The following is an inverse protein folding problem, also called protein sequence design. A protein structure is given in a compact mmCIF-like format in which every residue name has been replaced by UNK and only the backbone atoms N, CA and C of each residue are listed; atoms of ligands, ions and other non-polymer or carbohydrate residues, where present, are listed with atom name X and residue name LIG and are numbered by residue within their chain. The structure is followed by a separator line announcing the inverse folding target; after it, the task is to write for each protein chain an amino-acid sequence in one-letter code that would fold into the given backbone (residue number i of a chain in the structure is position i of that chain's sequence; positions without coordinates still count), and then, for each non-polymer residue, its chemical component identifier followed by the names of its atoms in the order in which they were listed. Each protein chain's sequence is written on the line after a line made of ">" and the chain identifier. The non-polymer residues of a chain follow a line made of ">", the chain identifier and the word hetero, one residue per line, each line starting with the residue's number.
data_IF_072558940931
#
_entry.id   IF_072558940931
#
_cell.length_a   1.000
_cell.length_b   1.000
_cell.length_c   1.000
_cell.angle_alpha   90.00
_cell.angle_beta   90.00
_cell.angle_gamma   90.00
#
_symmetry.space_group_name_H-M   'P 1'
#
loop_
_entity.id
_entity.type
_entity.pdbx_description
1 polymer ?
#
# COMPACT_ATOMS: atom_id res chain seq x y z
N UNK A 1 -56.99 55.61 -65.95
CA UNK A 1 -56.88 54.16 -65.04
C UNK A 1 -55.31 54.74 -64.81
N UNK A 2 -55.00 54.66 -63.36
CA UNK A 2 -53.67 54.84 -62.89
C UNK A 2 -53.37 53.36 -62.30
N UNK A 3 -52.04 52.35 -63.27
CA UNK A 3 -51.74 51.44 -62.67
C UNK A 3 -50.96 51.53 -61.48
N UNK A 4 -51.28 50.94 -60.18
CA UNK A 4 -50.32 50.90 -59.16
C UNK A 4 -49.43 49.58 -59.36
N UNK A 5 -48.30 49.88 -59.23
CA UNK A 5 -46.91 48.95 -58.96
C UNK A 5 -46.46 48.48 -57.53
N UNK A 6 -47.05 47.44 -57.30
CA UNK A 6 -46.48 47.14 -55.49
C UNK A 6 -45.04 46.41 -55.80
N UNK A 7 -44.08 47.34 -55.06
CA UNK A 7 -42.56 46.76 -54.80
C UNK A 7 -42.40 45.86 -53.50
N UNK A 8 -42.37 44.49 -53.79
CA UNK A 8 -42.37 43.30 -52.62
C UNK A 8 -40.73 44.02 -52.16
N UNK A 9 -40.57 43.90 -50.75
CA UNK A 9 -39.06 44.33 -50.04
C UNK A 9 -39.44 42.78 -49.10
N UNK A 10 -38.10 42.00 -49.85
CA UNK A 10 -37.99 41.28 -48.97
C UNK A 10 -36.90 42.17 -48.05
N UNK A 11 -37.00 41.32 -46.56
CA UNK A 11 -36.40 41.57 -45.39
C UNK A 11 -35.30 40.16 -45.04
N UNK A 12 -34.69 40.12 -45.71
CA UNK A 12 -33.15 39.12 -45.09
C UNK A 12 -32.47 39.41 -43.23
N UNK A 13 -33.90 38.36 -42.58
CA UNK A 13 -33.26 38.34 -40.92
C UNK A 13 -31.99 37.26 -41.26
N UNK A 14 -30.61 37.96 -40.75
CA UNK A 14 -29.38 37.30 -40.35
C UNK A 14 -29.97 36.53 -38.62
N UNK A 15 -30.08 35.47 -38.52
CA UNK A 15 -29.99 34.90 -37.33
C UNK A 15 -28.40 34.86 -37.24
N UNK A 16 -27.79 35.47 -35.94
CA UNK A 16 -26.80 35.62 -35.66
C UNK A 16 -26.71 34.48 -34.91
N UNK A 17 -26.18 33.31 -34.60
CA UNK A 17 -25.91 32.44 -33.52
C UNK A 17 -25.02 32.82 -33.20
N UNK A 18 -25.44 33.38 -31.71
CA UNK A 18 -24.52 33.37 -30.44
C UNK A 18 -23.82 31.95 -29.88
N UNK A 19 -22.95 31.66 -30.52
CA UNK A 19 -22.15 30.69 -30.22
C UNK A 19 -21.95 31.04 -28.64
N UNK A 20 -22.27 30.64 -27.46
CA UNK A 20 -21.76 30.83 -26.15
C UNK A 20 -21.00 29.46 -26.06
N UNK A 21 -19.85 29.86 -25.67
CA UNK A 21 -18.61 28.97 -25.04
C UNK A 21 -19.14 28.24 -24.09
N UNK A 22 -19.45 27.26 -23.97
CA UNK A 22 -19.73 26.02 -22.80
C UNK A 22 -18.25 26.42 -21.87
N UNK A 23 -18.32 27.22 -21.31
CA UNK A 23 -17.13 27.17 -20.33
C UNK A 23 -17.03 26.00 -19.86
N UNK A 24 -15.74 25.01 -20.05
CA UNK A 24 -16.36 23.73 -18.93
C UNK A 24 -15.81 24.33 -17.49
N UNK A 25 -16.81 24.29 -16.65
CA UNK A 25 -16.74 24.43 -15.70
C UNK A 25 -15.31 22.94 -14.97
N UNK A 26 -14.82 23.22 -14.40
CA UNK A 26 -13.51 22.77 -13.94
C UNK A 26 -14.54 21.94 -12.72
N UNK A 27 -15.22 20.40 -12.52
CA UNK A 27 -15.71 19.96 -12.29
C UNK A 27 -14.83 19.87 -10.63
N UNK A 28 -15.29 20.42 -9.71
CA UNK A 28 -14.98 20.45 -8.09
C UNK A 28 -14.35 18.88 -8.13
N UNK A 29 -12.88 18.68 -7.54
CA UNK A 29 -12.46 17.94 -7.23
C UNK A 29 -13.15 16.94 -6.07
N UNK A 30 -13.80 15.59 -6.29
CA UNK A 30 -13.98 14.84 -4.34
C UNK A 30 -12.88 14.58 -3.90
N UNK A 31 -13.49 15.12 -2.52
CA UNK A 31 -12.38 15.33 -1.49
C UNK A 31 -12.46 13.73 -1.13
N UNK A 32 -11.37 13.09 -0.88
CA UNK A 32 -10.85 11.96 -0.13
C UNK A 32 -10.10 11.81 0.89
N UNK A 33 -10.53 10.81 2.05
CA UNK A 33 -9.42 10.57 3.40
C UNK A 33 -9.00 9.29 3.05
N UNK A 34 -7.77 9.12 2.91
CA UNK A 34 -7.42 7.96 2.68
C UNK A 34 -6.27 7.76 3.69
N UNK A 35 -6.62 6.37 4.59
CA UNK A 35 -6.05 6.03 5.84
C UNK A 35 -4.71 5.84 5.23
N UNK A 36 -3.37 5.75 6.05
CA UNK A 36 -2.26 4.98 5.90
C UNK A 36 -1.67 4.36 7.21
N UNK A 37 -1.25 3.19 7.30
CA UNK A 37 -0.75 2.65 8.60
C UNK A 37 0.44 3.40 9.81
N UNK A 38 0.94 4.24 8.75
CA UNK A 38 2.24 4.97 8.99
C UNK A 38 2.23 6.21 8.25
N UNK A 39 3.00 7.59 8.78
CA UNK A 39 2.90 8.56 8.12
C UNK A 39 3.16 8.36 6.25
N UNK A 40 3.02 9.03 5.44
CA UNK A 40 2.62 8.76 4.09
C UNK A 40 4.10 8.99 3.50
N UNK A 41 4.91 10.28 4.50
CA UNK A 41 6.07 10.39 3.59
C UNK A 41 6.59 9.05 3.77
N UNK A 42 6.54 8.18 4.40
CA UNK A 42 7.62 6.74 4.25
C UNK A 42 8.00 6.12 3.06
N UNK A 43 9.06 5.91 2.64
CA UNK A 43 9.03 5.51 1.47
C UNK A 43 8.40 4.13 0.58
N UNK A 44 7.90 3.48 2.14
CA UNK A 44 6.82 2.49 2.25
C UNK A 44 5.69 2.72 0.75
N UNK A 45 5.35 3.82 1.35
CA UNK A 45 3.78 4.84 0.43
C UNK A 45 4.43 5.04 -0.92
N UNK A 46 5.54 5.14 -1.53
CA UNK A 46 6.24 5.11 -2.71
C UNK A 46 4.75 5.22 -3.71
N UNK A 47 3.85 3.98 -3.85
CA UNK A 47 2.66 3.95 -4.88
C UNK A 47 1.64 5.40 -4.73
N UNK A 48 1.49 5.77 -3.41
CA UNK A 48 0.39 6.79 -3.13
C UNK A 48 0.78 7.91 -3.47
N UNK A 49 2.27 8.47 -3.04
CA UNK A 49 2.66 9.28 -3.26
C UNK A 49 3.34 9.71 -4.70
N UNK A 50 3.46 8.72 -5.41
CA UNK A 50 3.59 8.94 -6.68
C UNK A 50 2.67 9.22 -7.76
N UNK A 51 1.19 8.46 -7.14
CA UNK A 51 0.06 8.76 -7.80
C UNK A 51 -0.46 10.21 -7.44
N UNK A 52 0.16 10.81 -6.29
CA UNK A 52 -0.70 12.05 -5.62
C UNK A 52 0.17 13.23 -6.41
N UNK A 53 1.58 13.14 -6.73
CA UNK A 53 2.70 13.84 -7.38
C UNK A 53 2.56 14.03 -8.96
N UNK A 54 2.08 13.32 -9.15
CA UNK A 54 2.30 12.80 -11.09
C UNK A 54 0.46 13.18 -11.20
N UNK A 55 -0.26 13.63 -10.10
CA UNK A 55 -1.96 13.98 -10.52
C UNK A 55 -2.62 12.86 -10.80
N UNK A 56 -2.50 11.16 -10.48
CA UNK A 56 -3.12 10.46 -10.87
C UNK A 56 -4.71 10.10 -10.58
N UNK A 57 -4.69 11.01 -8.85
CA UNK A 57 -5.60 11.20 -8.39
C UNK A 57 -6.85 12.11 -9.27
N UNK A 58 -5.98 13.47 -9.21
CA UNK A 58 -6.68 14.96 -9.99
C UNK A 58 -7.47 13.84 -10.65
N UNK A 59 -6.99 13.44 -12.01
CA UNK A 59 -7.38 13.21 -13.48
C UNK A 59 -8.63 12.21 -13.59
N UNK A 60 -8.49 11.35 -12.34
CA UNK A 60 -9.86 10.62 -11.81
C UNK A 60 -10.80 11.79 -10.89
N UNK A 61 -11.16 13.14 -10.90
CA UNK A 61 -11.73 13.78 -10.27
C UNK A 61 -11.58 14.06 -8.91
N UNK A 62 -10.60 13.69 -8.40
CA UNK A 62 -10.53 13.28 -6.86
C UNK A 62 -8.93 13.80 -6.02
N UNK A 63 -9.51 14.38 -5.10
CA UNK A 63 -8.63 15.27 -3.71
C UNK A 63 -8.41 14.59 -2.44
N UNK A 64 -7.05 13.30 -3.20
CA UNK A 64 -6.83 12.16 -2.00
C UNK A 64 -6.07 13.23 -1.19
N UNK A 65 -7.01 13.03 0.56
CA UNK A 65 -6.01 13.73 2.03
C UNK A 65 -5.39 12.34 2.52
N UNK A 66 -4.37 12.02 2.72
CA UNK A 66 -3.74 10.88 3.47
C UNK A 66 -3.81 11.06 4.71
N UNK A 67 -4.07 10.26 5.66
CA UNK A 67 -4.03 10.46 7.17
C UNK A 67 -3.45 9.22 7.90
N UNK A 68 -2.31 9.54 8.81
CA UNK A 68 -1.81 8.36 9.55
C UNK A 68 -2.19 7.76 10.69
N UNK A 69 -2.72 6.61 10.57
CA UNK A 69 -3.62 5.43 11.59
C UNK A 69 -2.41 4.54 12.62
N UNK A 70 -2.74 3.87 13.36
CA UNK A 70 -2.02 3.23 14.44
C UNK A 70 -1.90 2.07 13.85
N UNK A 71 -1.24 1.56 12.45
CA UNK A 71 -1.20 0.51 11.81
C UNK A 71 -1.76 -0.41 11.38
N UNK A 72 -2.08 -1.51 10.36
CA UNK A 72 -3.19 -1.80 9.46
C UNK A 72 -4.14 -2.76 10.24
N UNK A 73 -4.40 -3.11 11.02
CA UNK A 73 -5.57 -3.10 11.97
C UNK A 73 -6.46 -1.49 12.56
N UNK A 74 -5.43 -0.96 12.86
CA UNK A 74 -6.37 0.31 13.05
C UNK A 74 -6.82 1.28 12.12
N UNK A 75 -6.03 1.00 10.55
CA UNK A 75 -6.95 1.34 9.36
C UNK A 75 -7.82 0.42 9.23
N UNK A 76 -8.31 -0.76 9.64
CA UNK A 76 -9.24 -2.03 8.81
C UNK A 76 -10.30 -1.16 9.67
N UNK A 77 -9.94 -0.84 10.99
CA UNK A 77 -11.07 -0.96 11.95
C UNK A 77 -11.81 0.74 12.03
N UNK A 78 -11.05 1.66 11.25
CA UNK A 78 -11.86 3.05 11.21
C UNK A 78 -12.64 3.01 9.85
N UNK A 79 -11.68 2.05 8.73
CA UNK A 79 -12.51 1.96 7.40
C UNK A 79 -13.81 1.10 7.31
N UNK A 80 -13.98 0.08 8.47
CA UNK A 80 -15.08 -0.85 8.64
C UNK A 80 -16.10 0.08 9.70
N UNK A 81 -15.68 1.40 9.99
CA UNK A 81 -16.60 2.00 10.94
C UNK A 81 -17.04 3.14 9.84
N UNK A 82 -16.54 3.12 8.56
CA UNK A 82 -17.00 4.11 7.66
C UNK A 82 -16.56 5.52 8.19
N UNK A 83 -15.24 5.72 8.80
CA UNK A 83 -14.61 6.93 9.36
C UNK A 83 -13.94 7.23 8.25
N UNK A 84 -13.13 6.31 7.09
CA UNK A 84 -12.96 6.48 5.86
C UNK A 84 -13.11 5.92 5.09
N UNK A 85 -12.94 6.26 3.49
CA UNK A 85 -13.67 5.39 2.43
C UNK A 85 -12.89 4.50 2.24
N UNK A 86 -11.46 4.29 2.66
CA UNK A 86 -10.16 3.55 1.99
C UNK A 86 -9.30 3.90 2.71
N UNK A 87 -8.38 2.62 3.02
CA UNK A 87 -6.73 2.51 3.70
C UNK A 87 -6.22 1.80 3.00
N UNK A 88 -4.76 2.04 3.23
CA UNK A 88 -3.50 1.10 3.05
C UNK A 88 -3.38 0.47 4.13
N UNK A 89 -2.97 -1.31 3.89
CA UNK A 89 -2.71 -2.41 4.77
C UNK A 89 -1.71 -3.10 4.14
N UNK A 90 -1.50 -4.65 5.19
CA UNK A 90 -0.78 -5.49 4.29
C UNK A 90 -1.99 -6.26 4.04
N UNK A 91 -2.18 -7.23 3.07
CA UNK A 91 -2.86 -7.74 2.61
C UNK A 91 -3.82 -8.73 3.02
N UNK A 92 -3.08 -9.31 4.25
CA UNK A 92 -3.67 -10.56 5.57
C UNK A 92 -4.44 -9.70 6.09
N UNK A 93 -4.36 -8.24 6.39
CA UNK A 93 -5.07 -7.72 7.22
C UNK A 93 -6.48 -7.79 7.53
N UNK A 94 -6.90 -8.00 6.58
CA UNK A 94 -8.81 -8.56 6.68
C UNK A 94 -9.09 -10.12 7.32
N UNK A 95 -8.10 -10.60 7.40
CA UNK A 95 -8.21 -11.92 8.37
C UNK A 95 -8.08 -11.65 10.03
N UNK A 96 -7.35 -10.57 10.19
CA UNK A 96 -7.46 -10.16 11.91
C UNK A 96 -8.54 -9.81 11.87
N UNK A 97 -8.85 -8.49 10.62
CA UNK A 97 -10.03 -7.90 10.98
C UNK A 97 -11.35 -8.34 11.18
N UNK A 98 -11.72 -9.50 9.98
CA UNK A 98 -13.05 -10.05 10.25
C UNK A 98 -13.30 -10.63 10.64
N UNK A 99 -12.18 -11.63 12.32
CA UNK A 99 -11.75 -12.22 13.12
C UNK A 99 -12.96 -11.57 14.47
N UNK A 100 -12.43 -10.30 14.36
CA UNK A 100 -13.08 -9.11 15.28
C UNK A 100 -14.31 -8.56 14.70
N UNK A 101 -15.16 -9.10 13.63
CA UNK A 101 -16.51 -8.51 13.14
C UNK A 101 -16.23 -7.42 12.30
N UNK A 102 -14.82 -7.17 12.03
CA UNK A 102 -15.00 -5.85 10.97
C UNK A 102 -14.82 -6.32 9.62
N UNK A 103 -15.90 -5.34 8.58
CA UNK A 103 -16.55 -5.95 7.69
C UNK A 103 -15.68 -5.24 6.62
N UNK A 104 -14.66 -5.53 6.66
CA UNK A 104 -13.16 -4.75 5.58
C UNK A 104 -13.18 -6.12 4.23
N UNK A 105 -12.54 -5.76 2.98
CA UNK A 105 -11.52 -6.62 2.07
C UNK A 105 -10.43 -6.10 1.67
N UNK A 106 -9.29 -6.80 1.23
CA UNK A 106 -8.58 -6.42 0.45
C UNK A 106 -9.18 -5.95 -1.09
N UNK A 107 -9.12 -4.82 -1.71
CA UNK A 107 -9.24 -4.62 -3.28
C UNK A 107 -8.60 -4.61 -3.85
N UNK A 108 -7.29 -4.29 -3.71
CA UNK A 108 -6.10 -4.49 -4.31
C UNK A 108 -4.28 -5.11 -3.26
N UNK A 109 -3.75 -5.54 -3.98
CA UNK A 109 -2.97 -5.98 -3.62
C UNK A 109 -1.20 -5.53 -4.01
N UNK A 110 -0.53 -4.82 -3.83
CA UNK A 110 0.46 -3.97 -4.49
C UNK A 110 1.76 -4.95 -4.79
N UNK A 111 1.49 -6.06 -5.09
CA UNK A 111 2.53 -7.05 -5.28
C UNK A 111 2.53 -8.45 -4.80
N UNK A 112 3.89 -9.22 -5.99
CA UNK A 112 3.01 -11.05 -5.02
C UNK A 112 4.65 -11.61 -4.12
N UNK A 113 5.02 -10.44 -3.79
CA UNK A 113 5.85 -10.76 -2.46
C UNK A 113 5.49 -10.20 -1.26
N UNK A 114 6.39 -11.37 0.11
CA UNK A 114 5.82 -10.71 0.70
C UNK A 114 7.07 -8.76 1.52
N UNK A 115 5.85 -8.34 2.10
CA UNK A 115 6.57 -6.78 2.16
C UNK A 115 7.51 -6.97 3.65
N UNK A 116 7.28 -7.81 4.53
CA UNK A 116 8.54 -7.98 5.16
C UNK A 116 9.92 -9.01 4.97
N UNK A 117 11.02 -8.49 5.33
CA UNK A 117 11.98 -9.63 5.19
C UNK A 117 12.89 -8.99 6.15
N UNK A 118 13.57 -10.52 6.80
CA UNK A 118 14.51 -10.46 8.27
C UNK A 118 15.41 -10.15 7.53
N UNK A 119 16.11 -9.08 8.28
CA UNK A 119 17.37 -8.21 8.40
C UNK A 119 18.31 -8.49 9.29
N UNK A 120 19.38 -8.88 9.52
CA UNK A 120 20.14 -9.39 10.24
C UNK A 120 21.64 -8.79 9.69
N UNK A 121 22.05 -8.26 10.82
CA UNK A 121 24.15 -7.92 10.89
C UNK A 121 24.31 -8.92 10.03
N UNK A 122 25.26 -8.83 9.07
CA UNK A 122 25.96 -9.72 8.44
C UNK A 122 27.08 -10.35 9.50
N UNK A 123 27.74 -9.64 9.86
CA UNK A 123 28.76 -10.48 11.08
C UNK A 123 27.88 -11.56 11.93
N UNK A 124 26.53 -11.62 11.88
CA UNK A 124 25.86 -12.70 12.89
C UNK A 124 25.49 -13.86 11.89
N UNK A 125 25.72 -13.40 10.72
CA UNK A 125 25.48 -15.02 10.08
C UNK A 125 24.07 -15.73 9.94
N UNK A 126 23.16 -14.86 10.10
CA UNK A 126 21.67 -15.27 9.65
C UNK A 126 21.35 -16.00 9.09
N UNK A 127 21.30 -17.32 8.11
CA UNK A 127 21.07 -18.01 6.98
C UNK A 127 19.72 -18.63 7.09
N UNK A 128 19.50 -18.83 8.58
CA UNK A 128 17.70 -19.07 8.90
C UNK A 128 17.33 -18.74 10.06
N UNK A 129 16.38 -18.29 9.87
CA UNK A 129 15.47 -17.90 11.36
C UNK A 129 15.94 -19.06 12.23
N UNK A 130 16.08 -20.04 12.41
CA UNK A 130 16.87 -20.87 13.41
C UNK A 130 17.96 -20.38 14.68
N UNK A 131 18.56 -19.34 13.61
CA UNK A 131 19.67 -18.93 14.17
C UNK A 131 19.53 -17.90 15.25
N UNK A 132 18.14 -17.27 15.34
CA UNK A 132 17.49 -16.62 16.00
C UNK A 132 17.27 -16.75 17.09
N UNK A 133 17.34 -18.05 17.99
CA UNK A 133 16.96 -18.38 19.16
C UNK A 133 18.06 -18.03 19.91
N UNK A 134 17.13 -17.53 20.94
CA UNK A 134 17.89 -16.60 22.09
C UNK A 134 18.31 -15.23 21.60
N UNK A 135 18.06 -14.26 20.45
CA UNK A 135 19.21 -13.55 19.88
C UNK A 135 17.86 -12.72 20.21
N UNK A 136 17.96 -10.75 20.04
CA UNK A 136 17.19 -10.01 20.00
C UNK A 136 16.46 -9.41 18.53
N UNK A 137 15.00 -9.36 17.81
CA UNK A 137 14.59 -9.25 16.90
C UNK A 137 13.73 -8.04 17.23
N UNK A 138 14.07 -6.51 16.41
CA UNK A 138 13.37 -5.69 16.34
C UNK A 138 12.18 -5.87 15.33
N UNK A 139 10.71 -5.44 15.86
CA UNK A 139 9.59 -5.63 15.15
C UNK A 139 8.64 -4.18 15.44
N UNK A 140 7.63 -3.63 14.49
CA UNK A 140 7.05 -2.40 14.88
C UNK A 140 5.88 -2.69 15.94
N UNK A 141 5.18 -3.38 15.61
CA UNK A 141 4.33 -3.79 16.64
C UNK A 141 4.01 -5.37 16.88
N UNK A 142 3.55 -5.63 18.00
CA UNK A 142 2.84 -6.83 18.14
C UNK A 142 1.36 -7.28 17.59
N UNK A 143 1.02 -5.98 16.88
CA UNK A 143 -0.49 -6.17 16.14
C UNK A 143 0.25 -6.07 14.91
N UNK A 144 1.39 -5.79 14.64
CA UNK A 144 1.59 -5.59 13.04
C UNK A 144 1.57 -7.05 12.51
N UNK A 145 1.25 -6.76 10.74
CA UNK A 145 1.52 -7.82 10.18
C UNK A 145 2.88 -8.17 9.71
N UNK A 146 3.91 -7.41 9.79
CA UNK A 146 5.33 -7.74 9.80
C UNK A 146 5.94 -8.65 10.99
N UNK A 147 5.25 -8.44 12.29
CA UNK A 147 5.71 -9.38 13.38
C UNK A 147 4.97 -10.84 13.53
N UNK A 148 3.73 -11.09 12.86
CA UNK A 148 2.91 -12.04 11.98
C UNK A 148 4.03 -13.03 10.92
N UNK A 149 4.32 -12.30 10.05
CA UNK A 149 5.32 -13.03 9.09
C UNK A 149 6.40 -12.86 10.01
N UNK A 150 6.94 -12.59 10.53
CA UNK A 150 8.48 -13.21 11.37
C UNK A 150 7.78 -14.73 12.45
N UNK A 151 6.63 -14.07 13.01
CA UNK A 151 6.18 -15.85 13.70
C UNK A 151 6.19 -16.71 12.86
N UNK A 152 5.64 -16.71 11.33
CA UNK A 152 5.41 -17.53 10.58
C UNK A 152 6.65 -18.36 9.74
N UNK A 153 7.62 -17.31 10.10
CA UNK A 153 9.26 -17.94 9.76
C UNK A 153 9.44 -18.67 10.59
N UNK A 154 9.07 -18.20 11.80
CA UNK A 154 9.46 -18.61 13.03
C UNK A 154 9.31 -20.25 13.31
N UNK A 155 7.83 -20.34 12.89
CA UNK A 155 7.14 -21.84 12.92
C UNK A 155 7.64 -22.92 11.77
N UNK A 156 8.18 -21.90 10.76
CA UNK A 156 8.91 -23.07 9.87
C UNK A 156 10.33 -23.54 9.97
N UNK A 157 10.57 -23.14 11.18
CA UNK A 157 12.05 -23.47 11.80
C UNK A 157 11.73 -24.58 12.91
N UNK A 158 10.75 -24.56 13.43
CA UNK A 158 10.22 -24.63 15.06
C UNK A 158 10.44 -24.20 16.08
N UNK A 159 10.69 -22.68 15.87
CA UNK A 159 10.94 -22.20 16.68
C UNK A 159 9.47 -21.47 17.15
N UNK A 160 9.35 -20.52 18.29
CA UNK A 160 8.10 -19.73 18.76
C UNK A 160 8.52 -18.48 19.23
N UNK A 161 7.59 -17.53 19.71
CA UNK A 161 7.69 -16.40 20.22
C UNK A 161 8.32 -16.16 21.48
N UNK A 162 8.47 -17.12 22.22
CA UNK A 162 8.53 -17.63 23.23
C UNK A 162 10.77 -17.93 23.25
N UNK A 163 11.21 -18.11 21.76
CA UNK A 163 12.04 -18.83 21.94
C UNK A 163 13.23 -17.95 21.42
N UNK A 164 12.54 -16.52 21.16
CA UNK A 164 13.32 -15.40 20.67
C UNK A 164 12.88 -14.09 21.33
N UNK A 165 13.99 -13.06 21.43
CA UNK A 165 14.01 -11.63 22.37
C UNK A 165 12.87 -11.09 21.21
N UNK A 166 11.54 -10.85 20.94
CA UNK A 166 10.88 -9.89 20.26
C UNK A 166 10.92 -8.81 20.90
N UNK A 167 11.28 -7.33 20.03
CA UNK A 167 10.89 -6.41 20.94
C UNK A 167 10.06 -5.41 19.90
N UNK A 168 8.93 -4.64 20.29
CA UNK A 168 8.11 -3.75 19.65
C UNK A 168 8.78 -2.79 19.69
N UNK A 169 9.41 -1.96 18.83
CA UNK A 169 10.08 -0.91 18.79
C UNK A 169 9.63 0.73 18.32
N UNK A 170 8.19 0.56 18.04
CA UNK A 170 7.75 1.60 16.80
C UNK A 170 8.40 2.13 15.62
N UNK A 171 7.61 2.68 14.66
CA UNK A 171 7.92 2.67 13.16
C UNK A 171 10.05 3.59 13.29
N UNK A 172 10.24 3.97 14.24
CA UNK A 172 11.73 4.71 14.06
C UNK A 172 12.56 3.81 14.87
N UNK A 173 11.70 3.16 15.79
CA UNK A 173 12.99 2.31 16.82
C UNK A 173 13.22 1.23 15.79
N UNK A 174 12.32 0.13 15.27
CA UNK A 174 12.52 -0.52 14.76
C UNK A 174 13.90 -0.84 14.08
N UNK A 175 14.14 0.00 13.30
CA UNK A 175 15.79 0.31 12.23
C UNK A 175 16.91 1.06 13.44
N UNK A 176 16.49 2.05 14.48
CA UNK A 176 16.99 2.50 15.00
C UNK A 176 18.28 1.84 15.66
N UNK A 177 17.25 0.75 16.48
CA UNK A 177 17.54 -0.54 17.47
C UNK A 177 18.34 -1.17 16.87
N UNK A 178 18.44 -1.56 15.51
CA UNK A 178 19.12 -2.54 14.71
C UNK A 178 19.87 -2.06 14.04
N UNK A 179 19.98 -0.85 14.09
CA UNK A 179 21.88 -0.11 13.15
C UNK A 179 21.92 0.22 14.33
N UNK A 180 21.84 0.50 15.39
CA UNK A 180 23.10 0.73 16.87
C UNK A 180 23.40 -0.51 17.52
N UNK A 181 23.13 -1.85 17.05
CA UNK A 181 23.29 -2.75 17.14
C UNK A 181 22.75 -3.58 18.96
N UNK A 182 21.85 -3.19 19.10
CA UNK A 182 20.91 -3.35 20.48
C UNK A 182 19.98 -4.54 19.57
N UNK A 183 19.87 -4.62 18.52
CA UNK A 183 18.82 -6.07 18.14
C UNK A 183 20.11 -6.59 16.56
N UNK A 184 20.29 -7.82 16.66
CA UNK A 184 20.97 -9.03 16.04
C UNK A 184 20.18 -8.78 14.14
N UNK A 185 19.06 -8.68 14.45
CA UNK A 185 18.23 -8.79 13.05
C UNK A 185 16.80 -8.40 13.41
N UNK A 186 16.15 -7.45 12.39
CA UNK A 186 15.06 -6.24 12.38
C UNK A 186 13.93 -7.04 11.41
N UNK A 187 12.62 -7.53 11.62
CA UNK A 187 11.63 -7.67 10.81
C UNK A 187 11.14 -6.48 10.29
N UNK A 188 12.10 -6.44 9.09
CA UNK A 188 11.85 -5.05 7.98
C UNK A 188 11.53 -5.24 6.84
N UNK A 189 11.93 -4.10 6.62
CA UNK A 189 11.05 -3.91 5.08
C UNK A 189 12.09 -2.82 4.16
N UNK A 190 11.32 -2.78 3.05
CA UNK A 190 13.13 -2.62 2.17
C UNK A 190 13.30 -0.90 2.47
N UNK A 191 12.37 -0.09 2.69
CA UNK A 191 13.19 1.35 3.24
C UNK A 191 13.54 1.53 4.41
N UNK A 192 13.53 0.67 5.54
CA UNK A 192 13.97 0.35 6.52
C UNK A 192 15.14 -0.24 6.01
N UNK A 193 15.45 -1.19 5.30
CA UNK A 193 16.51 -1.77 5.07
C UNK A 193 17.56 -0.83 4.28
N UNK A 194 17.33 -0.19 3.55
CA UNK A 194 17.93 0.81 3.15
C UNK A 194 18.16 2.08 4.00
N UNK A 195 17.23 2.28 5.12
CA UNK A 195 17.90 3.57 6.35
C UNK A 195 19.14 2.67 6.92
N UNK A 196 19.10 1.66 7.16
CA UNK A 196 19.87 0.90 8.12
C UNK A 196 21.35 0.97 7.24
N UNK A 197 21.06 0.50 6.30
CA UNK A 197 22.79 0.54 5.16
C UNK A 197 22.92 2.36 4.93
N UNK A 198 22.83 2.98 4.99
CA UNK A 198 22.85 4.38 4.59
C UNK A 198 23.37 5.02 6.16
N UNK A 199 22.57 4.31 7.19
CA UNK A 199 23.52 4.62 8.50
C UNK A 199 24.91 3.26 8.55
N UNK A 200 25.61 3.03 7.56
CA UNK A 200 26.80 2.44 7.81
C UNK A 200 26.41 0.75 7.96
N UNK A 201 24.83 0.20 8.38
CA UNK A 201 25.23 -1.07 8.61
C UNK A 201 25.53 -1.87 7.22
N UNK A 202 26.16 -3.11 7.60
CA UNK A 202 26.74 -4.32 6.47
C UNK A 202 25.94 -5.42 7.09
N UNK A 203 24.45 -5.81 5.74
CA UNK A 203 23.41 -6.55 6.37
C UNK A 203 23.33 -7.69 5.61
N UNK A 204 22.30 -8.76 5.86
CA UNK A 204 22.08 -9.96 5.14
C UNK A 204 20.23 -9.77 5.42
N UNK A 205 20.17 -9.80 3.92
CA UNK A 205 18.65 -10.07 3.91
C UNK A 205 18.27 -11.60 3.69
N UNK A 206 17.09 -11.74 4.12
CA UNK A 206 16.58 -13.31 4.05
C UNK A 206 14.68 -12.99 3.82
N UNK A 207 14.60 -13.37 2.64
CA UNK A 207 13.58 -12.94 2.39
C UNK A 207 12.05 -13.68 2.73
N UNK A 208 11.50 -13.22 3.58
CA UNK A 208 10.22 -13.97 4.09
C UNK A 208 9.66 -15.05 3.00
N UNK A 209 9.54 -14.54 2.18
CA UNK A 209 9.00 -15.67 1.01
C UNK A 209 9.66 -17.16 1.24
N UNK A 210 10.67 -17.53 1.23
CA UNK A 210 11.25 -18.90 1.52
C UNK A 210 10.61 -19.43 2.30
N UNK A 211 10.06 -18.64 3.47
CA UNK A 211 9.70 -19.61 5.13
C UNK A 211 8.55 -19.40 4.85
N UNK A 212 7.85 -18.44 4.40
CA UNK A 212 6.68 -17.82 4.71
C UNK A 212 6.27 -16.40 4.08
N UNK A 213 4.84 -17.06 2.99
CA UNK A 213 4.58 -16.07 2.16
C UNK A 213 3.41 -15.20 3.02
N UNK A 214 4.05 -13.98 3.45
CA UNK A 214 3.13 -13.31 4.13
C UNK A 214 2.45 -12.27 2.85
N UNK A 215 1.99 -10.91 3.36
CA UNK A 215 1.13 -10.26 1.86
C UNK A 215 2.03 -9.23 1.83
N UNK A 216 2.04 -8.73 0.59
CA UNK A 216 2.42 -7.38 0.21
C UNK A 216 1.55 -6.06 0.84
N UNK A 217 1.59 -4.88 0.66
CA UNK A 217 0.81 -3.65 1.04
C UNK A 217 -0.49 -3.84 0.59
N UNK A 218 -1.56 -3.72 0.60
CA UNK A 218 -2.83 -3.89 -0.02
C UNK A 218 -3.64 -2.45 0.18
N UNK A 219 -4.38 -2.40 -0.65
CA UNK A 219 -6.15 -1.68 -0.25
C UNK A 219 -6.93 -1.70 0.28
N UNK A 220 -7.66 -1.07 1.39
CA UNK A 220 -8.73 -2.29 1.91
C UNK A 220 -10.06 -0.84 1.59
N UNK A 221 -10.75 -1.45 1.52
CA UNK A 221 -12.44 -0.60 1.95
C UNK A 221 -13.42 -1.79 2.57
N UNK A 222 -14.72 -1.17 3.09
CA UNK A 222 -15.26 -1.68 3.90
C UNK A 222 -16.35 -2.39 2.83
N UNK A 223 -17.28 -3.25 3.57
CA UNK A 223 -18.17 -3.85 2.22
C UNK A 223 -19.60 -2.96 1.98
N UNK A 224 -19.85 -2.03 3.11
CA UNK A 224 -20.65 -1.41 2.32
C UNK A 224 -19.85 0.01 1.48
N UNK A 225 -18.84 0.11 1.18
CA UNK A 225 -18.09 1.34 0.17
C UNK A 225 -18.05 0.62 -0.95
N UNK A 226 -17.68 -0.99 -0.71
CA UNK A 226 -17.28 -1.71 -1.79
C UNK A 226 -18.87 -1.62 -2.79
N UNK A 227 -20.06 -1.75 -2.26
CA UNK A 227 -21.38 -1.83 -2.32
C UNK A 227 -21.94 -0.61 -3.16
N UNK A 228 -22.09 0.75 -1.97
CA UNK A 228 -22.16 2.03 -2.21
C UNK A 228 -21.37 2.72 -3.65
N UNK A 229 -20.09 2.53 -3.12
CA UNK A 229 -19.46 3.69 -3.92
C UNK A 229 -18.44 2.44 -4.84
N UNK A 230 -18.31 1.81 -5.32
CA UNK A 230 -17.47 1.12 -6.15
C UNK A 230 -16.98 1.50 -7.01
N UNK A 231 -17.54 2.86 -7.82
CA UNK A 231 -16.83 3.84 -8.92
C UNK A 231 -15.36 4.50 -8.40
N UNK A 232 -16.18 4.67 -7.13
CA UNK A 232 -14.77 5.13 -6.12
C UNK A 232 -13.51 4.49 -5.86
N UNK A 233 -14.02 3.32 -5.71
CA UNK A 233 -12.79 2.36 -5.36
C UNK A 233 -12.07 2.16 -6.20
N UNK A 234 -12.56 1.79 -7.47
CA UNK A 234 -12.04 1.74 -9.14
C UNK A 234 -11.17 2.52 -8.76
N UNK A 235 -11.73 3.66 -8.92
CA UNK A 235 -10.52 5.17 -9.42
C UNK A 235 -9.37 5.57 -8.40
N UNK A 236 -9.67 4.96 -7.48
CA UNK A 236 -8.63 5.01 -6.31
C UNK A 236 -7.41 4.08 -6.26
N UNK A 237 -8.22 2.97 -6.83
CA UNK A 237 -7.16 1.49 -6.98
C UNK A 237 -6.56 1.75 -8.38
N UNK A 238 -6.74 2.16 -9.33
CA UNK A 238 -6.71 2.58 -10.98
C UNK A 238 -5.11 3.37 -10.57
N UNK A 239 -5.45 4.69 -10.12
CA UNK A 239 -4.27 5.53 -9.48
C UNK A 239 -3.22 4.81 -8.75
N UNK A 240 -3.65 4.34 -7.97
CA UNK A 240 -2.62 3.47 -6.65
C UNK A 240 -1.47 2.70 -7.64
N UNK A 241 -2.01 1.77 -8.21
CA UNK A 241 -1.52 1.22 -9.05
C UNK A 241 -0.82 1.58 -10.47
N UNK A 242 -1.32 2.68 -10.80
CA UNK A 242 -0.46 3.42 -11.99
C UNK A 242 1.01 4.16 -10.76
N UNK A 243 0.67 4.27 -10.08
CA UNK A 243 2.29 4.88 -9.43
C UNK A 243 3.19 3.81 -9.09
N UNK A 244 2.70 2.50 -8.64
CA UNK A 244 3.24 1.47 -8.24
C UNK A 244 3.70 0.92 -9.92
N UNK A 245 3.55 1.12 -10.55
CA UNK A 245 4.07 0.86 -12.05
C UNK A 245 4.91 1.67 -12.55
N UNK A 246 4.90 2.84 -12.08
CA UNK A 246 5.93 3.99 -12.62
C UNK A 246 7.04 3.42 -11.51
N UNK A 247 6.99 2.77 -10.75
CA UNK A 247 8.39 2.70 -10.02
C UNK A 247 8.70 1.63 -10.32
N UNK A 248 7.88 0.45 -10.48
CA UNK A 248 8.61 -0.75 -11.11
C UNK A 248 9.12 -0.37 -12.79
N UNK A 249 8.50 0.70 -13.77
CA UNK A 249 9.14 0.95 -15.15
C UNK A 249 10.68 1.84 -14.89
N UNK A 250 10.57 2.79 -13.87
CA UNK A 250 11.76 3.83 -13.40
C UNK A 250 12.19 3.61 -12.38
N UNK A 251 12.27 3.58 -11.44
CA UNK A 251 12.61 3.53 -9.96
C UNK A 251 13.53 4.69 -9.72
N UNK A 252 14.66 4.99 -10.50
CA UNK A 252 15.40 6.39 -10.83
C UNK A 252 14.28 7.61 -10.49
N UNK A 253 13.77 7.65 -12.04
CA UNK A 253 12.75 9.15 -12.31
C UNK A 253 12.23 8.25 -11.08
N UNK A 254 11.32 7.86 -10.81
CA UNK A 254 10.51 7.86 -9.84
C UNK A 254 10.57 8.46 -8.73
N UNK A 255 12.04 7.91 -8.08
CA UNK A 255 12.92 8.69 -7.04
C UNK A 255 12.74 10.06 -7.01
N UNK A 256 13.33 10.43 -8.14
CA UNK A 256 13.19 12.19 -8.52
C UNK A 256 11.90 12.81 -8.03
N UNK A 257 10.66 12.25 -8.82
CA UNK A 257 9.56 12.66 -8.06
C UNK A 257 9.23 12.89 -7.19
N UNK A 258 9.16 11.51 -6.58
CA UNK A 258 8.80 11.29 -4.75
C UNK A 258 9.92 12.33 -4.03
N UNK A 259 11.13 12.40 -4.07
CA UNK A 259 11.82 13.41 -3.37
C UNK A 259 11.72 14.88 -3.48
N UNK A 260 11.20 15.28 -4.82
CA UNK A 260 10.52 16.35 -4.96
C UNK A 260 9.65 16.75 -4.88
N UNK A 261 8.63 15.80 -4.05
CA UNK A 261 7.00 15.67 -3.77
C UNK A 261 6.86 15.47 -2.11
N UNK A 262 7.97 15.05 -1.55
CA UNK A 262 8.02 14.77 0.05
C UNK A 262 9.47 15.40 0.33
N UNK A 263 9.23 16.27 0.75
CA UNK A 263 10.54 17.58 1.08
C UNK A 263 11.08 16.66 2.50
N UNK A 264 11.07 15.96 3.01
CA UNK A 264 11.24 15.37 4.41
C UNK A 264 12.96 14.50 3.56
N UNK A 265 12.17 14.48 2.55
CA UNK A 265 13.64 13.16 1.46
C UNK A 265 14.41 13.81 0.49
N UNK A 266 14.53 15.27 0.82
CA UNK A 266 15.30 16.15 -0.16
C UNK A 266 16.54 15.52 -0.02
N UNK A 267 17.40 15.33 -1.09
CA UNK A 267 18.60 15.29 -1.50
C UNK A 267 18.89 13.74 -1.42
N UNK A 268 18.26 13.19 -1.30
CA UNK A 268 18.34 11.45 -0.98
C UNK A 268 18.25 10.67 -2.10
N UNK A 269 17.52 11.05 -3.26
CA UNK A 269 17.39 10.31 -4.46
C UNK A 269 18.04 9.19 -4.50
N UNK A 270 19.35 8.94 -4.68
CA UNK A 270 20.15 8.23 -4.63
C UNK A 270 19.35 6.41 -3.65
N UNK A 271 19.29 7.16 -2.63
CA UNK A 271 18.90 6.34 -1.25
C UNK A 271 17.35 5.94 -1.83
N UNK A 272 16.67 6.75 -2.19
CA UNK A 272 15.14 6.60 -2.73
C UNK A 272 15.08 5.73 -3.71
N UNK A 273 16.07 6.14 -5.05
CA UNK A 273 16.14 5.06 -5.86
C UNK A 273 16.50 3.28 -5.42
N UNK A 274 17.45 3.12 -4.26
CA UNK A 274 17.85 1.63 -3.95
C UNK A 274 16.53 1.19 -3.27
N UNK A 275 15.87 2.06 -2.60
CA UNK A 275 14.45 1.98 -1.72
C UNK A 275 13.29 1.43 -2.97
N UNK A 276 13.24 1.65 -4.25
CA UNK A 276 12.33 1.69 -4.63
C UNK A 276 12.78 0.21 -5.77
N UNK A 277 14.06 0.28 -6.12
CA UNK A 277 14.26 -1.19 -6.61
C UNK A 277 14.66 -2.40 -5.45
N UNK A 278 14.75 -2.29 -4.04
CA UNK A 278 14.50 -3.10 -3.22
C UNK A 278 13.00 -3.55 -3.50
N UNK A 279 11.66 -2.35 -3.60
CA UNK A 279 10.30 -2.82 -3.35
C UNK A 279 10.25 -3.75 -4.89
N UNK A 280 10.52 -3.13 -5.79
CA UNK A 280 10.82 -4.06 -7.30
C UNK A 280 11.25 -5.08 -7.27
N UNK A 281 12.05 -5.53 -6.45
CA UNK A 281 13.07 -6.88 -6.52
C UNK A 281 12.36 -7.85 -5.30
N UNK A 282 11.97 -6.84 -4.48
CA UNK A 282 11.24 -7.93 -3.14
C UNK A 282 9.71 -7.94 -3.17
N UNK A 283 8.86 -7.02 -3.39
CA UNK A 283 7.64 -6.77 -3.37
C UNK A 283 6.96 -7.00 -4.19
N UNK A 284 6.74 -5.64 -5.20
CA UNK A 284 6.02 -5.80 -6.27
C UNK A 284 6.24 -6.61 -8.01
N UNK A 285 6.89 -7.27 -7.70
CA UNK A 285 7.72 -8.26 -9.15
C UNK A 285 6.90 -9.22 -8.65
N UNK A 286 6.33 -10.14 -10.01
CA UNK A 286 5.96 -11.87 -9.92
C UNK A 286 4.39 -11.50 -10.53
N UNK A 287 3.47 -10.44 -10.40
CA UNK A 287 1.92 -10.20 -10.42
C UNK A 287 1.86 -10.27 -12.02
N UNK A 288 1.10 -11.20 -12.11
CA UNK A 288 0.72 -11.11 -13.31
C UNK A 288 -0.15 -10.32 -14.57
N UNK A 289 -0.95 -9.77 -13.31
CA UNK A 289 -1.98 -8.70 -13.25
C UNK A 289 -1.93 -7.91 -11.99
N UNK A 290 -1.20 -6.37 -12.44
CA UNK A 290 -0.93 -6.18 -10.89
C UNK A 290 -1.94 -5.66 -10.29
N UNK A 291 -2.08 -5.83 -9.06
CA UNK A 291 -3.23 -5.25 -8.01
C UNK A 291 -3.97 -6.74 -7.20
N UNK A 292 -3.67 -7.62 -8.26
CA UNK A 292 -4.66 -8.97 -7.78
C UNK A 292 -4.03 -9.62 -6.84
N UNK A 293 -4.88 -10.57 -6.08
CA UNK A 293 -5.09 -10.91 -4.78
C UNK A 293 -4.70 -12.65 -5.20
N UNK A 294 -3.74 -13.20 -4.27
CA UNK A 294 -3.83 -14.81 -4.93
C UNK A 294 -4.73 -15.13 -3.61
N UNK A 295 -5.57 -16.06 -4.13
CA UNK A 295 -6.50 -16.42 -2.69
C UNK A 295 -6.17 -17.86 -2.37
N UNK A 296 -5.20 -18.35 -2.96
CA UNK A 296 -4.64 -19.64 -2.53
C UNK A 296 -3.40 -19.35 -1.33
N UNK A 297 -2.67 -18.20 -0.99
CA UNK A 297 -1.65 -17.50 -0.76
C UNK A 297 -2.49 -17.12 1.03
N UNK A 298 -3.82 -16.24 0.45
CA UNK A 298 -4.33 -15.66 1.62
C UNK A 298 -5.02 -17.10 2.53
N UNK A 299 -5.66 -18.21 1.71
CA UNK A 299 -5.94 -19.38 2.41
C UNK A 299 -4.97 -20.01 2.85
N UNK A 300 -3.97 -20.37 2.89
CA UNK A 300 -2.72 -20.33 3.38
C UNK A 300 -2.60 -19.58 4.83
N UNK A 301 -2.01 -18.13 4.77
CA UNK A 301 -2.18 -17.36 6.05
C UNK A 301 -3.36 -17.45 6.72
N UNK A 302 -4.14 -17.50 6.37
CA UNK A 302 -5.68 -17.87 7.62
C UNK A 302 -5.58 -18.94 8.01
N UNK A 303 -4.95 -20.17 7.66
CA UNK A 303 -4.77 -21.38 8.35
C UNK A 303 -3.42 -21.07 9.25
N UNK A 304 -2.87 -20.65 9.13
CA UNK A 304 -1.71 -20.14 9.98
C UNK A 304 -2.42 -19.04 10.77
N UNK A 305 -2.80 -18.50 10.81
CA UNK A 305 -2.95 -17.54 11.99
C UNK A 305 -4.09 -18.35 13.04
N UNK A 306 -4.66 -19.04 12.31
CA UNK A 306 -5.57 -20.28 13.49
C UNK A 306 -4.79 -20.80 13.92
N UNK A 307 -4.03 -21.77 13.33
CA UNK A 307 -3.12 -22.54 14.07
C UNK A 307 -2.07 -21.96 14.98
N UNK A 308 -1.91 -20.56 15.18
CA UNK A 308 -1.28 -20.07 15.97
C UNK A 308 -1.48 -19.26 16.69
N UNK A 309 -3.10 -19.09 16.90
CA UNK A 309 -4.20 -18.44 17.70
C UNK A 309 -4.19 -16.94 17.95
N UNK A 310 -3.75 -16.24 16.34
CA UNK A 310 -3.91 -15.08 16.43
C UNK A 310 -5.27 -14.66 15.91
N UNK A 311 -6.25 -15.61 15.01
CA UNK A 311 -7.26 -15.79 15.24
C UNK A 311 -8.05 -16.83 15.51
N UNK A 312 -9.55 -16.53 16.02
CA UNK A 312 -9.95 -17.96 16.55
C UNK A 312 -10.66 -19.35 15.74
N UNK A 313 -10.99 -18.20 14.03
CA UNK A 313 -11.45 -19.30 13.51
C UNK A 313 -11.07 -18.94 11.99
N UNK A 314 -11.31 -19.76 11.02
CA UNK A 314 -10.91 -19.10 9.38
C UNK A 314 -12.92 -18.54 9.39
N UNK A 315 -12.65 -17.92 7.89
CA UNK A 315 -13.91 -17.07 7.28
C UNK A 315 -13.83 -17.63 6.00
N UNK A 316 -14.89 -17.86 5.24
CA UNK A 316 -15.03 -18.12 3.95
C UNK A 316 -13.70 -16.79 3.09
N UNK A 317 -12.80 -17.24 2.15
CA UNK A 317 -11.38 -16.57 1.70
C UNK A 317 -12.53 -15.40 0.76
N UNK A 318 -13.51 -15.85 0.08
CA UNK A 318 -14.07 -14.35 -0.68
C UNK A 318 -14.21 -13.50 0.26
N UNK A 319 -14.20 -13.70 1.45
CA UNK A 319 -14.59 -12.38 2.43
C UNK A 319 -14.09 -11.72 3.11
N UNK A 320 -12.44 -12.02 2.46
CA UNK A 320 -11.34 -11.30 2.70
C UNK A 320 -10.89 -10.65 1.78
N UNK A 321 -11.00 -10.60 0.71
CA UNK A 321 -10.84 -9.77 -0.63
C UNK A 321 -11.68 -10.13 -1.89
N UNK A 322 -11.20 -8.82 -2.84
CA UNK A 322 -12.49 -8.66 -4.16
C UNK A 322 -11.00 -8.68 -5.12
N UNK A 323 -11.09 -9.18 -6.67
CA UNK A 323 -10.62 -8.41 -7.12
C UNK A 323 -11.01 -7.89 -8.55
N UNK A 324 -12.60 -7.41 -8.36
CA UNK A 324 -13.36 -6.84 -9.38
C UNK A 324 -12.56 -5.88 -9.38
N UNK A 325 -11.87 -4.95 -8.71
CA UNK A 325 -11.42 -3.78 -9.47
C UNK A 325 -9.94 -2.94 -9.86
N UNK A 326 -9.07 -4.60 -10.07
CA UNK A 326 -8.19 -4.48 -11.03
C UNK A 326 -8.08 -5.21 -12.10
N UNK A 327 -7.14 -5.03 -12.99
CA UNK A 327 -7.01 -5.31 -14.43
C UNK A 327 -7.98 -4.74 -15.28
N UNK A 328 -8.83 -3.21 -15.09
CA UNK A 328 -9.84 -2.45 -15.79
C UNK A 328 -8.80 -1.16 -15.81
#
# INVERSE_FOLDING_TARGET
>A
MKTVCITRRLACALAAAVLTPLGAQAQALQEVTYLLPAPATLPAFGPWMLAQAKGYYKAEGLDVKFVAARGGVDVAKQVGAGNAVIGGAIGDTPIIARAQGIPVKAVAVLGAGSLMQLVSHKEERIESPRELKGKTVTVLAYTDTTYYALLGMLSKVGLTKNDVNIQAAGPAGVWQQFAAKKAVAMAGVPDWTVMVMDAGAQVDILPADVYFKSMAQAILASDETIQKNPQLIQKLVRATLKGMRDIMANPKEAAAIYVKHVPAHQGKEASMQKTFEMFNQYVYAKQKVPGTMDEARLAELQKFYVSNGVVPKEVPVKELYTNQFVGK
#
